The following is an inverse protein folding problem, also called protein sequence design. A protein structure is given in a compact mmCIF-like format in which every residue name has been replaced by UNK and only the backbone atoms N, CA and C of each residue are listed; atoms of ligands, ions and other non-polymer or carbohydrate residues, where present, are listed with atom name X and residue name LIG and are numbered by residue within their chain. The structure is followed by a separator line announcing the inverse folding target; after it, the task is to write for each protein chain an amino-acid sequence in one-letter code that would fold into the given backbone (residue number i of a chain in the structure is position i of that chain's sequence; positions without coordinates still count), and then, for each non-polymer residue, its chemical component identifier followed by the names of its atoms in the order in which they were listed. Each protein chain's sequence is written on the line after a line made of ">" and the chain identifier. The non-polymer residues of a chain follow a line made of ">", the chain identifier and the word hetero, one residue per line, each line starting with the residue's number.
data_IF_230416803978
#
_entry.id   IF_230416803978
#
_cell.length_a   1.000
_cell.length_b   1.000
_cell.length_c   1.000
_cell.angle_alpha   90.00
_cell.angle_beta   90.00
_cell.angle_gamma   90.00
#
_symmetry.space_group_name_H-M   'P 1'
#
loop_
_entity.id
_entity.type
_entity.pdbx_description
1 polymer ?
#
# COMPACT_ATOMS: atom_id res chain seq x y z
N UNK A 1 12.90 -16.25 26.74
CA UNK A 1 13.56 -16.08 25.56
C UNK A 1 13.24 -14.86 25.22
N UNK A 2 14.32 -14.73 24.43
CA UNK A 2 14.66 -12.83 24.15
C UNK A 2 13.71 -12.84 23.11
N UNK A 3 12.99 -12.17 23.20
CA UNK A 3 12.38 -11.88 22.30
C UNK A 3 13.15 -10.88 20.64
N UNK A 4 12.64 -11.78 19.66
CA UNK A 4 13.53 -11.00 18.27
C UNK A 4 13.43 -9.66 18.25
N UNK A 5 14.72 -9.52 17.71
CA UNK A 5 15.26 -8.35 17.16
C UNK A 5 14.40 -7.52 16.24
N UNK A 6 13.97 -6.38 15.60
CA UNK A 6 13.28 -6.02 14.03
C UNK A 6 13.73 -6.26 13.35
N UNK A 7 15.34 -6.48 13.39
CA UNK A 7 15.88 -7.23 12.11
C UNK A 7 15.54 -8.62 12.02
N UNK A 8 15.60 -9.23 13.06
CA UNK A 8 15.23 -10.93 12.55
C UNK A 8 14.00 -10.95 12.31
N UNK A 9 12.99 -10.22 13.09
CA UNK A 9 11.57 -10.17 12.11
C UNK A 9 11.13 -9.68 10.85
N UNK A 10 11.89 -8.95 10.24
CA UNK A 10 12.25 -8.26 8.92
C UNK A 10 12.69 -8.63 7.89
N UNK A 11 13.56 -9.84 7.63
CA UNK A 11 14.63 -10.33 7.46
C UNK A 11 14.06 -11.01 6.73
N UNK A 12 12.62 -11.60 6.35
CA UNK A 12 12.02 -12.57 5.39
C UNK A 12 10.93 -11.63 4.41
N UNK A 13 10.41 -10.41 5.17
CA UNK A 13 10.31 -9.42 4.46
C UNK A 13 10.79 -9.22 3.63
N UNK A 14 12.45 -8.44 3.90
CA UNK A 14 13.25 -7.57 2.97
C UNK A 14 13.48 -8.87 2.19
N UNK A 15 13.61 -9.65 1.87
CA UNK A 15 14.05 -10.91 1.40
C UNK A 15 13.16 -10.96 -0.02
N UNK A 16 11.58 -10.85 0.59
CA UNK A 16 10.43 -10.79 -0.61
C UNK A 16 10.54 -9.89 -1.51
N UNK A 17 10.53 -8.30 -0.60
CA UNK A 17 10.87 -7.42 -1.41
C UNK A 17 11.96 -7.29 -2.23
N UNK A 18 12.96 -7.65 -1.96
CA UNK A 18 13.96 -7.52 -3.11
C UNK A 18 13.96 -8.57 -4.08
N UNK A 19 13.18 -9.75 -4.11
CA UNK A 19 12.84 -10.29 -4.88
C UNK A 19 11.64 -9.77 -5.94
N UNK A 20 10.36 -8.99 -5.02
CA UNK A 20 9.51 -8.04 -6.07
C UNK A 20 10.76 -7.21 -6.95
N UNK A 21 11.77 -6.61 -6.96
CA UNK A 21 12.60 -5.81 -7.80
C UNK A 21 13.03 -6.53 -8.93
N UNK A 22 13.38 -7.78 -8.83
CA UNK A 22 13.80 -8.56 -9.97
C UNK A 22 12.54 -8.88 -11.03
N UNK A 23 11.06 -8.40 -10.76
CA UNK A 23 10.13 -9.08 -11.87
C UNK A 23 9.55 -7.46 -12.27
N UNK A 24 10.71 -6.46 -12.28
CA UNK A 24 10.35 -5.36 -12.81
C UNK A 24 9.37 -5.09 -14.18
N UNK A 25 10.61 -5.77 -14.92
CA UNK A 25 10.58 -6.09 -16.53
C UNK A 25 9.18 -6.72 -16.92
N UNK A 26 8.76 -7.72 -15.74
CA UNK A 26 7.24 -7.88 -16.24
C UNK A 26 6.39 -7.36 -15.94
N UNK A 27 6.49 -6.46 -14.85
CA UNK A 27 5.43 -5.53 -14.10
C UNK A 27 5.07 -4.51 -15.13
N UNK A 28 6.46 -4.02 -16.00
CA UNK A 28 6.05 -3.01 -17.55
C UNK A 28 6.00 -3.89 -18.06
N UNK A 29 5.81 -5.39 -18.82
CA UNK A 29 5.34 -5.52 -19.71
C UNK A 29 3.33 -5.98 -19.87
N UNK A 30 3.17 -6.04 -18.02
CA UNK A 30 1.97 -6.19 -17.69
C UNK A 30 0.97 -4.92 -17.85
N UNK A 31 1.93 -4.31 -17.72
CA UNK A 31 0.80 -2.47 -17.82
C UNK A 31 1.39 -2.08 -19.15
N UNK A 32 0.92 -2.42 -20.09
CA UNK A 32 1.12 -2.24 -21.61
C UNK A 32 1.37 -0.69 -22.30
N UNK A 33 0.47 -0.11 -22.63
CA UNK A 33 0.42 1.29 -23.13
C UNK A 33 -0.32 1.76 -21.68
N UNK A 34 -0.76 1.40 -20.62
CA UNK A 34 -1.13 2.40 -19.93
C UNK A 34 -0.07 2.77 -18.98
N UNK A 35 0.70 2.25 -18.47
CA UNK A 35 2.54 2.58 -18.15
C UNK A 35 2.90 4.18 -19.07
N UNK A 36 2.50 4.67 -20.21
CA UNK A 36 2.95 5.79 -20.65
C UNK A 36 1.97 6.65 -20.89
N UNK A 37 0.77 6.81 -20.69
CA UNK A 37 -0.10 7.78 -20.93
C UNK A 37 -0.41 8.52 -19.48
N UNK A 38 0.27 10.01 -19.49
CA UNK A 38 -0.33 10.72 -17.97
C UNK A 38 -1.73 10.32 -17.89
N UNK A 39 -1.59 10.50 -16.95
CA UNK A 39 -2.78 10.42 -15.46
C UNK A 39 -4.38 11.14 -16.19
N UNK A 40 -5.26 10.16 -16.72
CA UNK A 40 -6.45 11.18 -16.98
C UNK A 40 -7.60 10.30 -16.44
N UNK A 41 -7.75 11.46 -15.23
CA UNK A 41 -9.63 11.07 -14.69
C UNK A 41 -10.26 10.23 -15.94
N UNK A 42 -10.63 8.89 -15.72
CA UNK A 42 -11.88 8.41 -16.89
C UNK A 42 -12.43 8.48 -16.09
N UNK A 43 -13.38 9.10 -16.07
CA UNK A 43 -14.84 9.03 -15.50
C UNK A 43 -16.07 8.02 -15.56
N UNK A 44 -15.10 7.07 -15.76
CA UNK A 44 -16.11 5.67 -15.73
C UNK A 44 -15.22 4.43 -15.36
N UNK A 45 -14.12 5.06 -14.43
CA UNK A 45 -13.79 4.31 -13.71
C UNK A 45 -13.99 4.74 -12.33
N UNK A 46 -15.24 3.83 -11.91
CA UNK A 46 -15.99 3.99 -10.63
C UNK A 46 -14.37 4.20 -9.08
N UNK A 47 -14.40 5.27 -8.69
CA UNK A 47 -13.43 5.45 -7.60
C UNK A 47 -13.97 4.39 -6.51
N UNK A 48 -13.46 2.92 -6.73
CA UNK A 48 -13.18 2.39 -5.68
C UNK A 48 -13.05 2.61 -4.08
N UNK A 49 -12.46 3.79 -3.65
CA UNK A 49 -11.97 4.22 -3.10
C UNK A 49 -13.43 5.26 -1.97
N UNK A 50 -14.09 5.74 -3.13
CA UNK A 50 -15.05 6.53 -2.41
C UNK A 50 -16.50 5.31 -2.75
N UNK A 51 -16.33 4.76 -3.65
CA UNK A 51 -17.62 3.79 -3.71
C UNK A 51 -17.67 2.70 -2.65
N UNK A 52 -16.88 1.86 -3.07
CA UNK A 52 -16.48 0.90 -1.96
C UNK A 52 -15.79 0.89 -0.79
N UNK A 53 -14.84 1.60 -0.67
CA UNK A 53 -14.07 1.79 1.11
C UNK A 53 -14.56 2.32 1.53
N UNK A 54 -14.76 3.81 1.49
CA UNK A 54 -15.36 4.87 2.39
C UNK A 54 -17.45 3.86 2.93
N UNK A 55 -17.94 3.66 2.10
CA UNK A 55 -19.23 3.15 2.25
C UNK A 55 -19.32 1.72 3.33
N UNK A 56 -18.00 1.40 3.62
CA UNK A 56 -17.98 -0.10 4.02
C UNK A 56 -17.48 0.37 5.11
N UNK A 57 -17.27 1.83 5.61
CA UNK A 57 -17.16 2.19 7.46
C UNK A 57 -18.48 2.49 7.75
N UNK A 58 -19.30 2.82 6.92
CA UNK A 58 -20.84 3.39 7.37
C UNK A 58 -21.37 2.70 8.53
N UNK A 59 -21.55 1.66 8.60
CA UNK A 59 -22.08 0.88 9.52
C UNK A 59 -21.11 1.07 11.15
N UNK A 60 -19.92 1.63 11.19
CA UNK A 60 -19.03 1.97 12.03
C UNK A 60 -19.56 3.65 11.97
N UNK A 61 -20.45 4.67 11.72
CA UNK A 61 -20.88 5.96 11.99
C UNK A 61 -20.45 6.73 10.83
N UNK A 62 -21.24 7.54 10.33
CA UNK A 62 -21.26 8.14 9.03
C UNK A 62 -20.00 9.59 9.50
N UNK A 63 -19.60 9.47 10.09
CA UNK A 63 -18.16 10.62 10.42
C UNK A 63 -16.83 9.53 10.21
N UNK A 64 -17.12 8.35 10.11
CA UNK A 64 -15.66 7.70 9.86
C UNK A 64 -15.87 7.71 8.53
N UNK A 65 -16.63 7.47 7.50
CA UNK A 65 -16.36 7.59 6.04
C UNK A 65 -16.24 9.39 5.66
N UNK A 66 -16.85 10.46 6.48
CA UNK A 66 -15.98 11.54 6.40
C UNK A 66 -14.88 11.86 6.32
N UNK A 67 -14.54 10.84 7.47
CA UNK A 67 -12.90 11.13 7.80
C UNK A 67 -11.87 10.52 6.82
N UNK A 68 -12.78 9.02 5.98
CA UNK A 68 -11.57 8.45 5.14
C UNK A 68 -11.53 9.31 3.53
N UNK A 69 -12.93 10.42 3.47
CA UNK A 69 -12.76 10.97 2.25
C UNK A 69 -12.09 12.13 2.11
N UNK A 70 -12.30 12.76 3.43
CA UNK A 70 -10.83 14.01 3.81
C UNK A 70 -9.67 13.08 4.06
N UNK A 71 -9.22 12.22 4.24
CA UNK A 71 -7.88 11.76 3.86
C UNK A 71 -7.47 11.69 3.12
N UNK A 72 -8.43 10.65 2.48
CA UNK A 72 -8.60 10.07 0.80
C UNK A 72 -7.93 11.40 -0.13
N UNK A 73 -8.83 12.55 -0.22
CA UNK A 73 -8.61 14.08 -0.65
C UNK A 73 -7.23 14.67 -0.03
N UNK A 74 -6.92 14.51 1.23
CA UNK A 74 -5.90 14.88 1.32
C UNK A 74 -4.18 14.19 1.01
N UNK A 75 -4.50 12.86 0.44
CA UNK A 75 -3.33 12.03 -0.12
C UNK A 75 -3.52 11.86 -1.28
N UNK A 76 -4.35 13.02 -2.23
CA UNK A 76 -4.21 13.20 -3.45
C UNK A 76 -3.56 14.35 -4.40
N UNK A 77 -4.28 15.28 -3.06
CA UNK A 77 -3.70 16.30 -2.57
C UNK A 77 -2.00 16.54 -3.13
N UNK A 78 -1.45 15.63 -2.16
CA UNK A 78 -0.13 15.55 -1.50
C UNK A 78 0.56 14.79 -2.99
N UNK A 79 -0.30 13.58 -3.43
CA UNK A 79 0.50 13.07 -4.53
C UNK A 79 0.31 14.16 -6.04
N UNK A 80 -0.62 15.25 -6.02
CA UNK A 80 -0.98 15.98 -7.30
C UNK A 80 0.52 16.98 -7.24
N UNK A 81 0.59 17.66 -5.77
CA UNK A 81 1.83 18.45 -5.55
C UNK A 81 3.19 18.12 -5.61
N UNK A 82 3.46 16.65 -6.25
CA UNK A 82 4.59 15.85 -6.49
C UNK A 82 5.50 16.19 -4.77
N UNK A 83 4.53 16.43 -3.76
CA UNK A 83 5.14 16.03 -2.32
C UNK A 83 5.93 15.32 -1.96
N UNK A 84 6.97 14.97 -1.13
CA UNK A 84 7.97 13.62 -0.63
C UNK A 84 6.95 13.36 0.47
N UNK A 85 7.17 11.94 0.27
CA UNK A 85 6.77 10.69 1.45
C UNK A 85 7.29 10.49 2.25
N UNK A 86 6.68 11.56 3.67
CA UNK A 86 7.46 11.04 4.99
C UNK A 86 6.79 11.07 6.13
N UNK A 87 7.40 9.88 6.87
CA UNK A 87 6.24 9.16 7.83
C UNK A 87 5.71 10.54 8.88
N UNK A 88 5.88 11.78 8.88
CA UNK A 88 5.53 13.05 9.66
C UNK A 88 4.06 12.89 8.28
N UNK A 89 4.04 13.44 6.96
CA UNK A 89 2.94 13.25 6.45
C UNK A 89 2.10 12.35 6.44
N UNK A 90 2.91 10.74 6.95
CA UNK A 90 1.70 9.72 7.00
C UNK A 90 1.05 9.55 8.66
N UNK A 91 1.74 10.55 9.51
CA UNK A 91 1.31 10.43 10.65
C UNK A 91 -0.35 11.75 10.41
N UNK A 92 0.09 12.91 9.75
CA UNK A 92 -1.06 13.70 9.83
C UNK A 92 -1.77 13.19 8.77
N UNK A 93 -1.84 12.44 7.80
CA UNK A 93 -3.19 11.78 6.90
C UNK A 93 -4.12 10.45 8.17
N UNK A 94 -2.98 9.83 8.89
CA UNK A 94 -3.52 9.17 9.58
C UNK A 94 -4.26 9.89 11.03
N UNK A 95 -4.01 10.90 11.19
CA UNK A 95 -5.10 11.60 12.86
C UNK A 95 -6.28 11.95 11.86
N UNK A 96 -6.02 12.57 10.70
CA UNK A 96 -7.50 12.84 9.97
C UNK A 96 -8.23 11.95 9.94
N UNK A 97 -7.69 10.76 9.12
CA UNK A 97 -8.54 9.08 9.14
C UNK A 97 -8.89 8.59 10.27
N UNK A 98 -8.35 9.26 11.77
CA UNK A 98 -8.75 8.71 13.06
C UNK A 98 -9.58 9.20 13.63
N UNK A 99 -9.39 10.98 13.06
CA UNK A 99 -9.72 12.16 13.93
C UNK A 99 -9.25 12.35 15.38
N UNK A 100 -8.40 11.70 15.70
CA UNK A 100 -7.51 11.71 16.64
C UNK A 100 -5.89 12.07 16.77
N UNK A 101 -5.34 12.50 17.45
CA UNK A 101 -3.61 12.85 17.38
C UNK A 101 -3.01 11.08 17.47
N UNK A 102 -2.26 11.14 16.62
CA UNK A 102 -1.64 9.59 16.59
C UNK A 102 -0.32 9.73 16.42
N UNK A 103 0.62 8.79 16.97
CA UNK A 103 1.99 9.06 16.45
C UNK A 103 2.32 7.05 15.73
N UNK A 104 3.72 6.35 15.73
CA UNK A 104 4.34 5.49 15.53
C UNK A 104 3.66 4.33 16.92
N UNK A 105 3.01 3.47 17.02
CA UNK A 105 2.55 2.60 18.08
C UNK A 105 3.65 2.31 18.92
N UNK A 106 3.52 2.46 20.15
CA UNK A 106 4.42 1.43 21.01
C UNK A 106 3.82 0.16 21.68
N UNK A 107 3.16 -0.49 21.33
CA UNK A 107 2.48 -1.71 21.81
C UNK A 107 2.58 -3.21 20.52
N UNK A 108 1.67 -3.61 20.72
CA UNK A 108 1.69 -4.31 19.99
C UNK A 108 -0.05 -4.15 19.09
N UNK A 109 -0.18 -4.55 17.84
CA UNK A 109 -1.21 -4.60 17.50
C UNK A 109 -1.71 -5.61 17.09
N UNK A 110 -3.24 -5.56 16.80
CA UNK A 110 -4.09 -6.70 16.22
C UNK A 110 -4.66 -6.92 15.25
N UNK A 111 -4.62 -7.73 14.68
CA UNK A 111 -5.87 -7.34 12.93
C UNK A 111 -7.28 -8.65 13.47
N UNK A 112 -7.68 -8.77 12.54
CA UNK A 112 -8.27 -9.81 12.45
C UNK A 112 -9.10 -10.39 13.76
N UNK A 113 -9.64 -9.13 14.37
CA UNK A 113 -10.48 -9.84 16.28
C UNK A 113 -9.49 -9.93 17.01
N UNK A 114 -8.20 -9.53 16.92
CA UNK A 114 -7.70 -10.49 17.59
C UNK A 114 -6.59 -11.74 17.11
N UNK A 115 -6.96 -11.92 15.98
CA UNK A 115 -6.58 -13.65 15.92
C UNK A 115 -4.76 -12.96 14.75
N UNK A 116 -4.90 -11.51 14.16
CA UNK A 116 -3.51 -12.02 14.46
C UNK A 116 -2.56 -10.28 14.74
N UNK A 117 -1.25 -10.73 15.32
CA UNK A 117 -0.45 -10.27 16.55
C UNK A 117 0.64 -9.37 15.79
N UNK A 118 0.52 -8.71 15.79
CA UNK A 118 1.88 -7.64 15.26
C UNK A 118 2.82 -6.80 16.42
N UNK A 119 4.01 -7.96 16.85
CA UNK A 119 4.44 -7.40 17.91
C UNK A 119 5.54 -6.08 18.05
N UNK A 120 5.60 -5.36 19.17
CA UNK A 120 6.51 -4.08 19.18
C UNK A 120 7.50 -4.56 19.49
N UNK A 121 8.71 -4.32 18.90
CA UNK A 121 10.01 -4.45 19.31
C UNK A 121 11.09 -3.35 19.19
N UNK A 122 11.84 -3.48 19.82
CA UNK A 122 12.71 -2.52 19.97
C UNK A 122 13.01 -1.98 18.28
N UNK A 123 13.13 -0.69 17.95
CA UNK A 123 13.63 0.13 16.65
C UNK A 123 13.20 -0.37 15.82
N UNK A 124 11.64 -0.31 15.54
CA UNK A 124 10.59 -1.12 14.33
C UNK A 124 10.43 0.35 14.31
N UNK A 125 9.67 0.98 14.84
CA UNK A 125 9.76 2.81 14.44
C UNK A 125 10.80 3.45 13.38
N UNK A 126 12.45 3.07 13.78
CA UNK A 126 13.46 3.66 13.24
C UNK A 126 13.63 3.04 11.87
N UNK A 127 13.35 1.57 11.98
CA UNK A 127 13.23 0.47 11.08
C UNK A 127 12.36 1.01 9.35
N UNK A 128 10.88 1.30 9.78
CA UNK A 128 10.00 1.69 9.13
C UNK A 128 10.20 2.86 8.77
N UNK A 129 10.69 3.62 9.64
CA UNK A 129 10.77 5.26 8.90
C UNK A 129 12.35 5.15 8.02
N UNK A 130 13.34 4.42 8.08
CA UNK A 130 14.05 4.19 7.01
C UNK A 130 13.84 3.70 6.01
N UNK A 131 12.94 2.95 5.76
CA UNK A 131 12.56 2.00 5.06
C UNK A 131 11.79 3.30 4.11
N UNK A 132 10.80 3.15 4.34
CA UNK A 132 9.54 4.32 3.85
C UNK A 132 10.64 5.56 3.11
N UNK A 133 11.45 5.98 4.28
CA UNK A 133 12.32 7.26 3.91
C UNK A 133 13.33 6.94 2.37
N UNK A 134 14.18 5.95 2.84
CA UNK A 134 15.08 5.44 1.29
C UNK A 134 14.08 5.04 0.33
N UNK A 135 13.11 4.14 0.04
CA UNK A 135 12.18 3.62 -0.70
C UNK A 135 11.50 4.81 -1.72
N UNK A 136 11.53 6.17 -0.95
CA UNK A 136 10.73 7.03 -1.59
C UNK A 136 12.07 7.55 -2.50
N UNK A 137 13.23 7.78 -2.30
CA UNK A 137 14.54 8.35 -2.89
C UNK A 137 14.52 7.44 -3.89
N UNK A 138 14.68 5.97 -3.87
CA UNK A 138 14.90 4.82 -4.84
C UNK A 138 14.24 5.41 -6.27
N UNK A 139 14.78 5.20 -7.55
CA UNK A 139 14.00 5.23 -8.76
C UNK A 139 13.44 3.85 -8.77
N UNK A 140 12.22 3.94 -8.81
CA UNK A 140 11.40 2.24 -9.14
C UNK A 140 9.93 2.72 -10.44
N UNK A 141 10.04 1.43 -10.17
CA UNK A 141 8.55 1.47 -11.56
C UNK A 141 7.36 1.88 -10.27
N UNK A 142 6.34 2.48 -10.96
CA UNK A 142 5.09 2.96 -9.70
C UNK A 142 4.43 2.15 -9.47
N UNK A 143 4.33 0.79 -10.12
CA UNK A 143 3.70 -0.37 -9.65
C UNK A 143 3.99 -1.30 -8.15
N UNK A 144 5.32 -0.98 -8.38
CA UNK A 144 6.40 -1.65 -7.59
C UNK A 144 6.59 -1.10 -5.90
N UNK A 145 6.70 0.33 -6.23
CA UNK A 145 6.44 1.69 -5.14
C UNK A 145 5.25 1.16 -4.69
N UNK A 146 4.35 1.26 -4.92
CA UNK A 146 2.98 1.10 -4.71
C UNK A 146 2.33 0.05 -3.70
N UNK A 147 2.76 -1.34 -4.30
CA UNK A 147 2.97 -2.70 -3.65
C UNK A 147 3.84 -2.31 -2.95
N UNK A 148 5.12 -2.46 -2.68
CA UNK A 148 6.12 -1.90 -1.67
C UNK A 148 5.01 -1.59 -0.38
N UNK A 149 4.89 -0.01 -0.23
CA UNK A 149 4.30 0.77 0.81
C UNK A 149 2.90 -0.10 1.00
N UNK A 150 2.34 -0.56 0.26
CA UNK A 150 0.98 -1.35 0.76
C UNK A 150 1.37 -1.95 2.04
N UNK A 151 2.55 -3.36 1.68
CA UNK A 151 2.81 -4.44 2.38
C UNK A 151 3.54 -3.91 3.33
N UNK A 152 4.46 -2.62 3.35
CA UNK A 152 5.05 -2.47 4.28
C UNK A 152 3.85 -1.77 5.50
N UNK A 153 2.94 -1.14 5.34
CA UNK A 153 2.08 -0.70 6.05
C UNK A 153 1.13 -1.78 6.74
N UNK A 154 0.85 -2.82 5.66
CA UNK A 154 0.46 -4.36 5.82
C UNK A 154 0.96 -4.92 7.19
N UNK A 155 2.51 -5.08 6.99
CA UNK A 155 3.39 -6.13 7.98
C UNK A 155 3.97 -5.01 9.06
N UNK A 156 4.50 -3.89 8.89
CA UNK A 156 4.60 -3.12 10.17
C UNK A 156 3.76 -2.90 11.14
N UNK A 157 2.76 -2.59 10.47
CA UNK A 157 1.46 -1.68 10.98
C UNK A 157 1.65 -0.70 12.12
N UNK A 158 2.61 0.14 11.90
CA UNK A 158 3.00 1.47 12.33
C UNK A 158 2.25 2.13 13.33
N UNK A 159 0.70 2.57 12.84
CA UNK A 159 -0.36 3.13 13.62
C UNK A 159 -0.99 2.17 14.84
N UNK A 160 -1.62 2.59 15.61
CA UNK A 160 -2.03 1.78 16.65
C UNK A 160 -3.84 0.91 16.15
N UNK A 161 -4.22 1.88 15.05
CA UNK A 161 -5.89 1.74 14.57
C UNK A 161 -5.16 2.06 12.83
N UNK A 162 -6.24 1.40 12.19
CA UNK A 162 -6.45 1.98 10.87
C UNK A 162 -5.29 1.48 9.76
N UNK A 163 -4.62 0.96 9.72
CA UNK A 163 -3.25 0.49 9.42
C UNK A 163 -3.99 -0.14 7.55
N UNK A 164 -4.89 -0.70 7.39
CA UNK A 164 -5.33 -1.63 6.22
C UNK A 164 -5.63 -0.33 5.77
N UNK A 165 -6.45 0.78 6.02
CA UNK A 165 -6.95 2.18 5.55
C UNK A 165 -5.84 2.63 5.59
N UNK A 166 -4.82 3.09 5.81
CA UNK A 166 -3.73 3.59 5.88
C UNK A 166 -2.92 3.17 4.33
N UNK A 167 -2.68 1.68 4.67
CA UNK A 167 -2.24 1.16 3.67
C UNK A 167 -2.71 1.20 2.17
N UNK A 168 -4.03 1.03 1.89
CA UNK A 168 -4.81 1.77 0.68
C UNK A 168 -5.29 3.27 0.32
N UNK A 169 -4.51 4.17 0.72
CA UNK A 169 -4.68 5.50 1.08
C UNK A 169 -3.43 6.08 0.18
N UNK A 170 -2.05 5.01 0.75
CA UNK A 170 -0.66 5.07 0.36
C UNK A 170 -0.25 4.53 -0.97
N UNK A 171 -1.40 3.61 -1.01
CA UNK A 171 -0.90 3.02 -2.26
C UNK A 171 -1.50 3.43 -3.67
N UNK A 172 -2.91 4.65 -3.47
CA UNK A 172 -3.36 5.38 -4.04
C UNK A 172 -2.46 6.92 -3.94
N UNK A 173 -1.75 7.11 -2.99
CA UNK A 173 -0.93 8.34 -3.41
C UNK A 173 0.12 7.78 -4.05
N UNK A 174 1.01 6.40 -4.21
CA UNK A 174 1.87 6.09 -5.11
C UNK A 174 1.75 5.72 -6.85
N UNK A 175 0.70 5.69 -6.81
CA UNK A 175 -0.15 5.27 -8.04
C UNK A 175 -0.13 6.61 -8.92
N UNK A 176 -1.13 7.37 -8.10
CA UNK A 176 -1.10 8.65 -8.54
C UNK A 176 -0.09 9.87 -8.86
N UNK A 177 1.00 9.43 -8.25
CA UNK A 177 2.11 10.48 -8.35
C UNK A 177 3.05 9.54 -9.33
N UNK A 178 2.88 8.24 -9.80
CA UNK A 178 3.25 7.98 -10.96
C UNK A 178 2.39 7.95 -11.99
N UNK A 179 1.35 8.75 -12.33
CA UNK A 179 0.61 8.95 -13.39
C UNK A 179 -0.46 7.51 -13.54
N UNK A 180 -0.52 6.61 -12.82
CA UNK A 180 -1.60 5.61 -12.83
C UNK A 180 -2.50 5.87 -11.85
N UNK A 181 -3.79 4.99 -12.86
CA UNK A 181 -5.20 5.36 -11.96
C UNK A 181 -4.88 3.88 -10.90
N UNK A 182 -5.83 4.30 -9.89
CA UNK A 182 -6.00 3.35 -8.80
C UNK A 182 -7.31 2.62 -9.21
N UNK A 183 -6.71 0.74 -9.63
CA UNK A 183 -8.08 0.10 -10.12
C UNK A 183 -9.08 -0.07 -8.63
N UNK A 184 -9.73 -1.13 -8.90
CA UNK A 184 -10.66 -2.12 -7.98
C UNK A 184 -9.61 -2.57 -6.83
N UNK A 185 -9.35 -2.50 -5.95
CA UNK A 185 -8.60 -2.95 -5.27
C UNK A 185 -8.98 -4.53 -3.99
N UNK A 186 -10.56 -4.53 -4.26
CA UNK A 186 -10.94 -5.75 -3.68
C UNK A 186 -10.19 -7.34 -3.87
N UNK A 187 -9.44 -7.50 -5.12
CA UNK A 187 -8.79 -8.61 -5.25
C UNK A 187 -7.04 -8.89 -4.28
N UNK A 188 -6.94 -7.05 -4.13
CA UNK A 188 -5.68 -7.10 -3.69
C UNK A 188 -5.79 -7.24 -1.66
N UNK A 189 -7.34 -6.19 -1.73
CA UNK A 189 -7.62 -6.73 0.23
C UNK A 189 -8.08 -7.72 0.47
N UNK A 190 -8.28 -8.88 -0.49
CA UNK A 190 -8.96 -10.11 -0.40
C UNK A 190 -7.50 -11.35 -0.26
N UNK A 191 -6.33 -10.69 -0.69
CA UNK A 191 -5.59 -11.45 -1.05
C UNK A 191 -4.73 -11.90 0.53
N UNK A 192 -4.25 -13.10 0.93
CA UNK A 192 -3.88 -13.20 2.17
C UNK A 192 -2.42 -12.81 1.68
N UNK A 193 -2.01 -12.02 2.60
CA UNK A 193 -0.37 -11.32 2.92
C UNK A 193 0.54 -12.37 4.20
N UNK A 194 1.36 -12.52 3.58
CA UNK A 194 2.49 -12.94 4.61
C UNK A 194 3.98 -12.83 4.09
N UNK A 195 4.30 -12.25 5.73
CA UNK A 195 5.68 -11.80 5.49
C UNK A 195 6.48 -13.05 4.69
N UNK A 196 7.51 -12.20 4.24
CA UNK A 196 8.35 -13.31 3.47
C UNK A 196 8.15 -13.93 2.37
N UNK A 197 6.92 -14.24 1.84
CA UNK A 197 5.98 -14.69 0.60
C UNK A 197 6.34 -13.92 -0.30
N UNK A 198 7.66 -14.32 -1.01
CA UNK A 198 7.86 -13.34 -2.15
C UNK A 198 7.06 -13.57 -3.54
N UNK A 199 6.78 -14.81 -3.48
CA UNK A 199 5.97 -15.18 -4.87
C UNK A 199 4.29 -14.20 -4.94
N UNK A 200 3.79 -14.32 -3.78
CA UNK A 200 2.65 -13.61 -3.41
C UNK A 200 3.03 -12.34 -3.41
N UNK A 201 4.01 -11.14 -3.13
CA UNK A 201 4.21 -9.87 -3.22
C UNK A 201 4.09 -9.68 -4.69
N UNK A 202 4.99 -10.68 -5.91
CA UNK A 202 4.65 -10.32 -6.87
C UNK A 202 3.91 -11.10 -7.85
N UNK A 203 3.10 -11.71 -7.29
CA UNK A 203 1.57 -11.68 -8.07
C UNK A 203 0.31 -10.79 -7.31
N UNK A 204 0.81 -10.18 -6.58
CA UNK A 204 0.14 -9.14 -5.96
C UNK A 204 0.12 -7.63 -6.71
N UNK A 205 1.95 -7.89 -7.15
CA UNK A 205 1.87 -6.45 -7.89
C UNK A 205 1.36 -6.50 -9.67
N UNK A 206 1.87 -7.70 -10.34
CA UNK A 206 1.37 -8.00 -11.53
C UNK A 206 -0.67 -8.07 -11.65
N UNK A 207 -1.60 -8.39 -10.20
CA UNK A 207 -2.65 -8.54 -10.33
C UNK A 207 -2.68 -7.17 -10.56
N UNK A 208 -2.07 -6.23 -9.47
CA UNK A 208 -2.38 -4.68 -9.94
C UNK A 208 -2.11 -4.32 -10.98
N UNK A 209 -0.71 -4.76 -11.57
CA UNK A 209 -0.75 -3.73 -12.78
C UNK A 209 -1.61 -4.31 -13.91
N UNK A 210 -1.99 -5.72 -14.05
CA UNK A 210 -3.24 -6.17 -14.79
C UNK A 210 -4.51 -5.10 -14.40
N UNK A 211 -4.92 -4.96 -13.49
CA UNK A 211 -5.97 -3.94 -13.27
C UNK A 211 -5.74 -2.97 -13.57
N UNK A 212 -4.48 -2.42 -13.61
CA UNK A 212 -4.66 -0.75 -14.30
C UNK A 212 -4.63 -0.80 -15.55
N UNK A 213 -4.28 -2.09 -16.21
CA UNK A 213 -3.88 -1.81 -17.93
C UNK A 213 -5.52 -2.24 -18.41
N UNK A 214 -6.33 -2.92 -17.90
CA UNK A 214 -7.61 -3.22 -17.93
C UNK A 214 -8.06 -4.69 -18.78
N UNK A 215 -9.24 -4.80 -18.78
CA UNK A 215 -9.28 -6.31 -19.21
C UNK A 215 -8.88 -6.51 -20.75
N UNK A 216 -8.02 -5.46 -21.49
CA UNK A 216 -7.66 -5.53 -23.40
C UNK A 216 -6.35 -5.93 -22.77
N UNK A 217 -5.75 -6.07 -21.61
CA UNK A 217 -4.17 -6.26 -21.95
C UNK A 217 -3.61 -7.51 -22.25
N UNK A 218 -3.02 -7.52 -23.16
CA UNK A 218 -2.83 -9.40 -23.57
C UNK A 218 -2.05 -10.08 -22.78
N UNK A 219 -3.17 -10.96 -22.59
CA UNK A 219 -2.57 -11.85 -21.73
C UNK A 219 -1.22 -12.52 -22.21
N UNK A 220 0.15 -12.44 -22.17
CA UNK A 220 1.05 -13.25 -22.07
C UNK A 220 1.23 -14.68 -21.66
N UNK A 221 0.31 -15.82 -22.33
CA UNK A 221 0.45 -17.00 -21.76
C UNK A 221 1.69 -17.65 -21.28
N UNK A 222 1.89 -17.49 -20.00
CA UNK A 222 3.63 -18.26 -19.31
C UNK A 222 4.10 -19.43 -20.60
N UNK A 223 5.01 -18.97 -21.07
CA UNK A 223 5.48 -19.81 -22.16
C UNK A 223 5.91 -20.71 -21.05
N UNK A 224 5.52 -22.17 -21.18
CA UNK A 224 5.95 -23.35 -21.03
C UNK A 224 7.40 -23.49 -21.29
N UNK A 225 7.97 -24.91 -20.81
CA UNK A 225 9.44 -25.23 -20.22
C UNK A 225 10.36 -24.83 -21.04
#
# INVERSE_FOLDING_TARGET
>A
VKAPSATEQLGPHRAAMQALDWELPGLRADLGAAGRQPFRETGAQEDFLLRHDAPAHEAQGPERTKRFERALARVRQLADAGDALTFSRMVEVQETLLGVRTAFRTGDAFAHRGAHRYAHVPGLEAAFIHKVEADAREERHPVAHAIRLYLDLCFFHPFPDGNARAARLWLEYMLRRGGLPTPPLAPLVLWPKRPGDAVGYTRLARLLARSIAGPDAPCRNEVSP
#
